data_IF_986537844955
#
_entry.id   IF_986537844955
#
_cell.length_a   1.000
_cell.length_b   1.000
_cell.length_c   1.000
_cell.angle_alpha   90.00
_cell.angle_beta   90.00
_cell.angle_gamma   90.00
#
_symmetry.space_group_name_H-M   'P 1'
#
loop_
_entity.id
_entity.type
_entity.pdbx_description
1 polymer ?
#
# COMPACT_ATOMS: atom_id res chain seq x y z
N UNK A 1 -5.15 -44.39 -24.77
CA UNK A 1 -4.32 -43.58 -24.21
C UNK A 1 -5.07 -41.83 -24.15
N UNK A 2 -4.85 -41.68 -22.78
CA UNK A 2 -5.26 -40.05 -22.90
C UNK A 2 -4.29 -39.37 -23.63
N UNK A 3 -4.88 -38.19 -24.10
CA UNK A 3 -4.32 -37.24 -25.06
C UNK A 3 -3.53 -36.09 -24.39
N UNK A 4 -1.88 -36.05 -24.08
CA UNK A 4 -1.19 -35.32 -23.25
C UNK A 4 -1.57 -33.87 -23.69
N UNK A 5 -2.28 -32.81 -23.01
CA UNK A 5 -2.60 -31.57 -23.00
C UNK A 5 -1.29 -30.82 -22.88
N UNK A 6 -0.44 -29.57 -23.78
CA UNK A 6 0.60 -29.15 -23.34
C UNK A 6 -0.33 -27.97 -22.86
N UNK A 7 -0.14 -26.74 -22.14
CA UNK A 7 -0.03 -25.36 -22.13
C UNK A 7 1.53 -24.96 -22.18
N UNK A 8 2.00 -23.98 -23.12
CA UNK A 8 2.82 -23.38 -23.41
C UNK A 8 2.75 -21.74 -23.36
N UNK A 9 3.24 -21.40 -22.30
CA UNK A 9 3.02 -19.55 -21.73
C UNK A 9 4.67 -18.83 -22.65
N UNK A 10 4.49 -18.16 -23.22
CA UNK A 10 6.07 -17.45 -23.54
C UNK A 10 5.83 -16.15 -23.23
N UNK A 11 5.95 -16.12 -21.80
CA UNK A 11 5.66 -14.40 -20.98
C UNK A 11 6.54 -13.64 -21.86
N UNK A 12 6.10 -12.35 -22.02
CA UNK A 12 6.51 -11.00 -22.16
C UNK A 12 6.42 -11.37 -23.77
N UNK A 13 5.65 -12.19 -24.21
CA UNK A 13 5.74 -12.41 -25.96
C UNK A 13 4.33 -11.64 -26.36
N UNK A 14 4.52 -10.72 -26.10
CA UNK A 14 3.12 -9.93 -26.38
C UNK A 14 2.89 -9.32 -28.12
N UNK A 15 1.55 -8.91 -28.41
CA UNK A 15 1.45 -8.93 -30.25
C UNK A 15 1.76 -6.93 -30.05
N UNK A 16 2.23 -6.62 -31.01
CA UNK A 16 2.43 -5.26 -31.36
C UNK A 16 2.39 -4.80 -33.19
N UNK A 17 1.49 -3.90 -33.30
CA UNK A 17 1.52 -4.06 -35.13
C UNK A 17 2.80 -3.09 -35.34
N UNK A 18 3.64 -2.54 -34.52
CA UNK A 18 4.81 -1.49 -34.31
C UNK A 18 5.75 -2.25 -34.77
N UNK A 19 6.79 -1.82 -35.49
CA UNK A 19 8.09 -2.91 -36.08
C UNK A 19 9.30 -2.15 -35.24
N UNK A 20 9.06 -1.09 -35.28
CA UNK A 20 10.03 -0.22 -34.27
C UNK A 20 10.57 -0.69 -32.92
N UNK A 21 11.63 -1.11 -32.73
CA UNK A 21 12.03 -1.31 -31.24
C UNK A 21 11.08 -2.67 -30.82
N UNK A 22 11.21 -3.44 -31.73
CA UNK A 22 10.33 -4.83 -31.28
C UNK A 22 11.09 -5.73 -31.98
N UNK A 23 11.62 -6.28 -31.00
CA UNK A 23 12.29 -7.49 -31.25
C UNK A 23 11.36 -9.10 -31.74
N UNK A 24 10.32 -9.55 -31.31
CA UNK A 24 9.59 -10.11 -31.94
C UNK A 24 9.33 -10.27 -33.44
N UNK A 25 8.96 -8.61 -33.62
CA UNK A 25 8.63 -8.59 -35.12
C UNK A 25 9.80 -8.64 -36.13
N UNK A 26 10.98 -8.42 -35.36
CA UNK A 26 12.84 -7.93 -36.07
C UNK A 26 12.97 -9.10 -36.05
N UNK A 27 12.99 -10.41 -35.67
CA UNK A 27 13.48 -11.65 -35.60
C UNK A 27 12.52 -12.94 -36.32
N UNK A 28 13.38 -13.38 -37.43
CA UNK A 28 13.23 -14.75 -37.83
C UNK A 28 12.87 -15.79 -37.39
N UNK A 29 11.35 -16.09 -37.22
CA UNK A 29 9.98 -16.67 -36.48
C UNK A 29 9.19 -17.48 -37.29
N UNK A 30 9.92 -18.48 -38.17
CA UNK A 30 9.69 -19.19 -38.93
C UNK A 30 8.41 -20.15 -38.73
N UNK A 31 8.42 -21.09 -37.15
CA UNK A 31 7.35 -21.48 -36.67
C UNK A 31 6.54 -21.10 -36.11
N UNK A 32 6.87 -19.79 -35.15
CA UNK A 32 5.76 -18.78 -34.90
C UNK A 32 4.70 -18.28 -36.30
N UNK A 33 5.46 -17.78 -37.14
CA UNK A 33 4.82 -17.65 -38.19
C UNK A 33 3.72 -18.88 -38.74
N UNK A 34 4.27 -19.73 -38.68
CA UNK A 34 3.70 -21.22 -39.31
C UNK A 34 2.55 -20.90 -38.15
N UNK A 35 2.70 -21.20 -37.11
CA UNK A 35 1.62 -21.40 -36.03
C UNK A 35 0.34 -20.50 -35.99
N UNK A 36 0.51 -18.83 -36.65
CA UNK A 36 -0.38 -17.92 -36.43
C UNK A 36 -1.06 -18.00 -37.76
N UNK A 37 -0.15 -18.54 -38.73
CA UNK A 37 -1.29 -18.28 -40.40
C UNK A 37 -2.07 -19.41 -40.40
N UNK A 38 -1.94 -21.19 -39.53
CA UNK A 38 -2.27 -22.09 -40.25
C UNK A 38 -3.11 -22.39 -38.67
N UNK A 39 -3.00 -22.02 -37.68
CA UNK A 39 -3.66 -22.76 -36.22
C UNK A 39 -4.65 -20.99 -35.79
N UNK A 40 -6.17 -21.82 -35.53
CA UNK A 40 -6.68 -20.61 -34.68
C UNK A 40 -5.59 -20.50 -33.67
N UNK A 41 -6.02 -18.92 -33.79
CA UNK A 41 -5.51 -17.91 -32.40
C UNK A 41 -6.28 -16.76 -32.25
N UNK A 42 -6.22 -16.26 -31.58
CA UNK A 42 -6.78 -14.78 -30.99
C UNK A 42 -5.73 -13.95 -29.45
N UNK A 43 -6.41 -12.62 -29.85
CA UNK A 43 -5.52 -11.70 -29.14
C UNK A 43 -6.21 -11.38 -27.86
N UNK A 44 -5.79 -11.60 -26.61
CA UNK A 44 -6.49 -11.37 -25.14
C UNK A 44 -5.96 -10.11 -24.32
N UNK A 45 -6.68 -9.35 -23.76
CA UNK A 45 -6.19 -8.28 -23.10
C UNK A 45 -5.32 -8.71 -21.71
N UNK A 46 -3.93 -7.80 -21.63
CA UNK A 46 -2.87 -8.28 -20.76
C UNK A 46 -2.92 -6.85 -19.64
N UNK A 47 -3.70 -6.32 -19.76
CA UNK A 47 -3.60 -5.04 -18.81
C UNK A 47 -5.06 -4.49 -18.46
N UNK A 48 -5.07 -4.01 -17.46
CA UNK A 48 -6.23 -3.09 -16.70
C UNK A 48 -7.29 -4.50 -16.38
N UNK A 49 -8.67 -3.91 -16.49
CA UNK A 49 -9.80 -4.40 -16.37
C UNK A 49 -9.81 -6.48 -16.35
N UNK A 50 -9.08 -6.14 -17.98
CA UNK A 50 -8.59 -7.82 -18.58
C UNK A 50 -8.05 -8.76 -17.71
N UNK A 51 -7.46 -8.01 -16.81
CA UNK A 51 -6.20 -8.85 -15.42
C UNK A 51 -6.79 -8.48 -14.14
N UNK A 52 -7.63 -7.91 -13.98
CA UNK A 52 -7.88 -7.34 -12.44
C UNK A 52 -7.25 -6.50 -11.67
N UNK A 53 -6.94 -5.51 -12.68
CA UNK A 53 -6.15 -4.56 -12.35
C UNK A 53 -6.72 -3.27 -13.14
N UNK A 54 -6.89 -1.46 -12.63
CA UNK A 54 -7.64 -0.79 -12.66
C UNK A 54 -7.14 -0.50 -13.96
N UNK A 55 -8.04 0.69 -14.63
CA UNK A 55 -7.67 0.89 -16.72
C UNK A 55 -6.75 1.59 -16.67
N UNK A 56 -6.10 1.41 -17.30
CA UNK A 56 -4.74 1.96 -17.81
C UNK A 56 -2.96 1.50 -17.16
N UNK A 57 -3.86 0.75 -15.98
CA UNK A 57 -2.32 -0.06 -15.47
C UNK A 57 -1.97 -1.03 -15.96
N UNK A 58 -0.79 -0.91 -16.42
CA UNK A 58 0.00 -2.02 -17.12
C UNK A 58 0.06 -3.53 -16.16
N UNK A 59 -0.15 -4.45 -17.31
CA UNK A 59 -0.34 -5.85 -16.73
C UNK A 59 1.11 -6.23 -16.19
N UNK A 60 1.28 -6.96 -15.61
CA UNK A 60 2.80 -7.96 -15.24
C UNK A 60 2.36 -9.88 -15.04
N UNK A 61 3.31 -10.34 -15.58
CA UNK A 61 3.40 -12.01 -14.70
C UNK A 61 2.16 -12.49 -14.10
N UNK A 62 2.24 -11.72 -12.94
CA UNK A 62 1.74 -12.28 -11.53
C UNK A 62 -0.07 -12.18 -11.84
N UNK A 63 -0.54 -11.41 -12.22
CA UNK A 63 -1.66 -10.80 -12.82
C UNK A 63 -2.25 -11.91 -14.00
N UNK A 64 -1.03 -11.63 -14.92
CA UNK A 64 -1.11 -12.65 -16.13
C UNK A 64 -1.47 -14.28 -15.85
N UNK A 65 -0.57 -15.07 -14.87
CA UNK A 65 -0.35 -16.38 -14.60
C UNK A 65 -1.96 -16.53 -13.83
N UNK A 66 -2.07 -15.28 -12.98
CA UNK A 66 -3.28 -16.19 -11.48
C UNK A 66 -4.41 -15.87 -12.54
N UNK A 67 -4.72 -15.21 -13.68
CA UNK A 67 -6.27 -15.04 -14.30
C UNK A 67 -5.97 -16.43 -15.30
N UNK A 68 -4.91 -16.91 -16.23
CA UNK A 68 -4.88 -17.85 -16.63
C UNK A 68 -5.00 -19.40 -15.76
N UNK A 69 -4.62 -19.39 -14.72
CA UNK A 69 -4.55 -20.29 -13.85
C UNK A 69 -6.07 -20.88 -12.94
N UNK A 70 -6.52 -19.36 -13.07
CA UNK A 70 -8.15 -19.58 -12.59
C UNK A 70 -9.05 -19.78 -13.08
N UNK A 71 -8.59 -19.42 -14.65
CA UNK A 71 -9.84 -19.80 -15.46
C UNK A 71 -10.88 -18.31 -16.10
N UNK A 72 -10.61 -17.24 -14.89
CA UNK A 72 -11.17 -16.50 -15.00
C UNK A 72 -10.29 -15.01 -14.68
N UNK A 73 -10.90 -13.78 -14.70
CA UNK A 73 -10.13 -12.61 -14.07
C UNK A 73 -10.52 -12.80 -12.79
N UNK A 74 -9.33 -12.11 -11.92
CA UNK A 74 -9.27 -11.97 -10.36
C UNK A 74 -9.38 -10.59 -10.26
N UNK A 75 -9.71 -10.11 -9.57
CA UNK A 75 -9.59 -8.62 -9.25
C UNK A 75 -8.80 -8.27 -8.13
N UNK A 76 -7.77 -7.60 -7.99
CA UNK A 76 -6.53 -7.32 -7.44
C UNK A 76 -7.01 -6.52 -6.48
N UNK A 77 -6.53 -6.60 -5.13
CA UNK A 77 -6.70 -5.89 -4.33
C UNK A 77 -7.30 -4.77 -4.25
N UNK A 78 -5.90 -3.86 -5.07
CA UNK A 78 -6.15 -2.46 -5.67
C UNK A 78 -7.64 -2.37 -5.78
N UNK A 79 -8.33 -3.05 -6.74
CA UNK A 79 -9.10 -2.95 -7.82
C UNK A 79 -10.86 -3.00 -6.74
N UNK A 80 -10.50 -4.06 -5.73
CA UNK A 80 -11.28 -4.94 -4.99
C UNK A 80 -11.87 -3.73 -3.84
N UNK A 81 -10.40 -3.12 -3.14
CA UNK A 81 -10.80 -2.06 -2.21
C UNK A 81 -11.58 -0.68 -3.30
N UNK A 82 -11.05 -0.54 -3.74
CA UNK A 82 -11.55 0.76 -5.02
C UNK A 82 -13.01 0.63 -5.41
N UNK A 83 -13.35 -0.86 -5.52
CA UNK A 83 -14.74 -0.92 -5.95
C UNK A 83 -15.52 -0.78 -4.77
N UNK A 84 -14.66 -1.59 -3.26
CA UNK A 84 -16.04 -1.10 -2.00
C UNK A 84 -15.70 0.13 -1.76
N UNK A 85 -14.80 1.01 -1.91
CA UNK A 85 -15.15 2.69 -1.64
C UNK A 85 -16.24 3.22 -2.67
N UNK A 86 -16.06 2.95 -3.78
CA UNK A 86 -17.32 3.51 -4.52
C UNK A 86 -18.61 2.77 -4.11
N UNK A 87 -18.76 1.73 -4.32
CA UNK A 87 -19.58 0.77 -4.23
C UNK A 87 -20.15 1.32 -2.28
N UNK A 88 -19.87 1.51 -1.64
CA UNK A 88 -20.22 2.50 -0.34
C UNK A 88 -20.01 0.98 0.71
N UNK A 89 -19.51 -0.40 0.21
CA UNK A 89 -19.22 -1.65 0.81
C UNK A 89 -18.10 -1.31 2.10
N UNK A 90 -16.89 -0.56 1.86
CA UNK A 90 -16.09 -0.16 2.67
C UNK A 90 -16.78 0.52 3.83
N UNK A 91 -17.32 1.12 3.68
CA UNK A 91 -18.00 2.14 4.79
C UNK A 91 -19.12 1.10 5.48
N UNK A 92 -19.61 -0.05 5.23
CA UNK A 92 -20.09 -0.97 6.08
C UNK A 92 -19.08 -2.12 6.60
N UNK A 93 -18.13 -2.47 6.07
CA UNK A 93 -17.01 -3.36 6.28
C UNK A 93 -17.12 -3.67 8.01
N UNK A 94 -17.56 -4.54 8.40
CA UNK A 94 -18.02 -5.14 9.49
C UNK A 94 -16.45 -4.99 10.37
N UNK A 95 -15.16 -5.25 10.25
CA UNK A 95 -13.72 -5.11 11.26
C UNK A 95 -13.58 -3.89 11.00
N UNK A 96 -13.18 -3.04 10.00
CA UNK A 96 -13.31 -1.52 10.62
C UNK A 96 -14.28 -0.44 11.18
N UNK A 97 -15.49 -1.15 10.83
CA UNK A 97 -16.80 -0.15 12.03
C UNK A 97 -16.55 -0.48 13.06
N UNK A 98 -16.17 -1.95 13.52
CA UNK A 98 -16.20 -2.12 14.77
C UNK A 98 -15.19 -1.86 15.61
N UNK A 99 -13.96 -1.86 14.87
CA UNK A 99 -12.50 -1.33 15.39
C UNK A 99 -12.57 0.43 15.83
N UNK A 100 -12.63 0.69 14.81
CA UNK A 100 -13.63 2.40 14.95
C UNK A 100 -14.63 2.46 16.28
N UNK A 101 -15.77 2.11 16.26
CA UNK A 101 -16.34 2.60 17.27
C UNK A 101 -16.03 1.38 18.69
N UNK A 102 -15.32 0.82 18.17
CA UNK A 102 -14.84 0.39 19.65
C UNK A 102 -13.18 1.43 20.27
N UNK A 103 -13.04 2.11 19.20
CA UNK A 103 -11.83 3.06 19.74
C UNK A 103 -12.69 4.28 20.47
N UNK A 104 -13.67 4.81 19.44
CA UNK A 104 -14.11 5.91 19.86
C UNK A 104 -15.20 5.89 21.23
N UNK A 105 -15.70 4.87 21.49
CA UNK A 105 -16.35 4.59 22.85
C UNK A 105 -15.68 4.54 23.85
N UNK A 106 -14.04 4.00 23.69
CA UNK A 106 -13.31 4.13 24.55
C UNK A 106 -12.25 5.57 25.17
N UNK A 107 -12.63 6.50 23.71
CA UNK A 107 -12.09 7.45 23.82
C UNK A 107 -10.23 6.80 23.30
N UNK A 108 -10.15 6.03 22.94
CA UNK A 108 -8.82 6.06 21.89
C UNK A 108 -8.25 6.07 20.95
N UNK A 109 -7.15 6.52 20.67
CA UNK A 109 -6.98 7.03 19.00
C UNK A 109 -6.79 6.12 17.94
N UNK A 110 -6.95 6.75 17.18
CA UNK A 110 -6.67 5.99 15.82
C UNK A 110 -5.80 6.50 14.97
N UNK A 111 -4.79 5.15 14.69
CA UNK A 111 -3.30 5.48 14.01
C UNK A 111 -3.90 4.73 12.55
N UNK A 112 -3.44 6.00 11.65
CA UNK A 112 -3.49 5.76 9.93
C UNK A 112 -2.66 5.60 9.71
N UNK A 113 -1.88 4.80 8.84
CA UNK A 113 -0.47 4.65 8.70
C UNK A 113 -0.24 3.86 7.12
N UNK A 114 0.42 4.68 5.99
CA UNK A 114 0.34 3.89 5.22
C UNK A 114 1.47 5.03 3.89
N UNK A 115 1.50 4.21 2.97
CA UNK A 115 2.32 4.41 1.70
C UNK A 115 1.16 6.14 0.95
N UNK A 116 1.47 7.29 0.90
CA UNK A 116 0.83 8.16 0.57
C UNK A 116 0.94 8.73 -1.20
N UNK A 117 0.58 8.28 -1.60
CA UNK A 117 0.45 8.49 -3.56
C UNK A 117 -0.69 7.91 -4.36
N UNK A 118 -0.33 8.40 -5.21
CA UNK A 118 -1.29 7.93 -6.39
C UNK A 118 -0.70 6.66 -7.57
N UNK A 119 0.54 6.22 -6.73
CA UNK A 119 1.02 5.16 -7.68
C UNK A 119 0.75 3.75 -7.73
N UNK A 120 -0.41 3.47 -6.56
CA UNK A 120 -1.05 2.32 -7.00
C UNK A 120 -0.67 0.97 -6.64
N UNK A 121 0.63 0.97 -6.36
CA UNK A 121 1.58 -0.42 -6.01
C UNK A 121 1.61 -1.12 -4.61
N UNK A 122 1.75 -0.42 -3.78
CA UNK A 122 1.37 -0.97 -2.54
C UNK A 122 -0.02 -0.62 -1.77
N UNK A 123 -0.13 1.14 -1.80
CA UNK A 123 -1.35 1.72 -1.51
C UNK A 123 -1.50 2.72 -2.06
N UNK A 124 -2.84 3.56 -2.04
CA UNK A 124 -3.42 4.91 -2.63
C UNK A 124 -3.92 5.67 -1.94
N UNK A 125 -3.43 6.54 -2.23
CA UNK A 125 -4.30 8.02 -1.19
C UNK A 125 -5.99 8.54 -0.76
N UNK A 126 -6.62 7.79 -1.67
CA UNK A 126 -8.12 7.63 -1.95
C UNK A 126 -8.63 6.83 -0.68
N UNK A 127 -7.94 5.93 -0.78
CA UNK A 127 -7.93 4.44 0.27
C UNK A 127 -7.94 5.22 1.49
N UNK A 128 -6.47 6.05 2.27
CA UNK A 128 -6.27 6.93 3.23
C UNK A 128 -7.76 7.67 3.47
N UNK A 129 -8.05 8.18 2.74
CA UNK A 129 -8.89 9.41 2.36
C UNK A 129 -10.15 8.78 2.96
N UNK A 130 -10.55 7.57 2.49
CA UNK A 130 -11.63 6.54 2.55
C UNK A 130 -11.91 6.44 4.10
N UNK A 131 -10.64 5.77 4.59
CA UNK A 131 -10.31 5.66 6.08
C UNK A 131 -10.60 6.86 7.31
N UNK A 132 -9.91 7.88 6.69
CA UNK A 132 -10.44 9.60 7.34
C UNK A 132 -11.62 9.46 7.75
N UNK A 133 -12.82 9.68 6.53
CA UNK A 133 -14.22 9.33 6.32
C UNK A 133 -14.75 8.54 7.25
N UNK A 134 -14.37 7.07 7.11
CA UNK A 134 -14.98 6.03 7.97
C UNK A 134 -14.66 6.42 9.22
N UNK A 135 -13.47 7.15 9.80
CA UNK A 135 -13.26 7.41 10.96
C UNK A 135 -14.32 8.53 11.98
N UNK A 136 -14.28 9.64 10.87
CA UNK A 136 -15.44 10.62 10.82
C UNK A 136 -16.73 10.37 11.39
N UNK A 137 -17.88 8.95 10.32
CA UNK A 137 -18.61 8.58 10.52
C UNK A 137 -18.78 7.98 12.16
N UNK A 138 -17.94 7.36 12.43
CA UNK A 138 -17.87 6.17 13.44
C UNK A 138 -17.30 7.11 14.65
N UNK A 139 -17.48 8.76 14.77
CA UNK A 139 -17.11 9.56 15.43
C UNK A 139 -16.19 9.56 16.79
N UNK A 140 -14.77 9.36 15.90
CA UNK A 140 -13.29 8.89 16.40
C UNK A 140 -12.83 10.63 16.03
N UNK A 141 -12.78 11.07 17.29
CA UNK A 141 -12.21 12.56 17.40
C UNK A 141 -10.73 12.96 17.26
N UNK A 142 -10.08 11.64 17.85
CA UNK A 142 -8.27 11.24 18.22
C UNK A 142 -7.84 10.63 16.35
N UNK A 143 -7.96 11.25 15.91
CA UNK A 143 -6.91 10.40 14.44
C UNK A 143 -5.98 10.64 14.23
N UNK A 144 -5.03 9.92 14.02
CA UNK A 144 -3.71 10.83 13.92
C UNK A 144 -2.96 9.40 12.57
N UNK A 145 -2.68 10.53 11.33
CA UNK A 145 -1.89 9.69 10.12
C UNK A 145 0.04 9.93 9.96
N UNK A 146 -0.02 8.57 9.68
CA UNK A 146 1.43 8.32 10.04
C UNK A 146 1.81 8.49 7.94
N UNK A 147 2.36 9.28 7.53
CA UNK A 147 2.59 9.54 6.14
C UNK A 147 3.59 8.81 6.25
N UNK A 148 3.92 7.82 4.85
CA UNK A 148 5.20 7.46 4.06
C UNK A 148 5.12 7.91 3.01
N UNK A 149 6.37 8.67 2.60
CA UNK A 149 6.36 8.85 1.13
C UNK A 149 7.26 8.24 0.41
N UNK A 150 6.89 8.52 -1.30
CA UNK A 150 7.02 7.28 -1.94
C UNK A 150 8.24 7.74 -3.02
N UNK A 151 8.21 8.01 -4.18
CA UNK A 151 9.28 8.57 -4.40
C UNK A 151 10.16 7.53 -5.60
N UNK A 152 9.45 6.19 -5.41
CA UNK A 152 10.07 5.39 -6.06
C UNK A 152 8.48 4.56 -7.41
N UNK A 153 7.75 4.79 -6.77
CA UNK A 153 6.30 4.37 -7.56
C UNK A 153 6.06 5.38 -8.54
N UNK A 154 6.10 6.88 -7.75
CA UNK A 154 5.92 8.00 -8.27
C UNK A 154 7.01 8.54 -8.52
N UNK A 155 6.94 9.92 -9.31
CA UNK A 155 8.54 10.98 -9.31
C UNK A 155 8.78 11.29 -8.06
N UNK A 156 10.30 11.31 -8.07
CA UNK A 156 11.07 11.35 -6.59
C UNK A 156 10.83 12.18 -5.73
N UNK A 157 10.11 13.42 -6.41
CA UNK A 157 10.14 15.23 -5.62
C UNK A 157 8.37 15.67 -5.93
N UNK A 158 7.65 14.97 -5.23
CA UNK A 158 5.97 14.73 -5.85
C UNK A 158 5.23 14.66 -4.42
N UNK A 159 6.03 14.35 -3.18
CA UNK A 159 5.50 13.92 -1.73
C UNK A 159 4.32 15.48 -1.62
N UNK A 160 4.97 16.34 -1.90
CA UNK A 160 4.37 17.90 -1.78
C UNK A 160 2.50 18.28 -2.03
N UNK A 161 2.56 17.70 -3.57
CA UNK A 161 1.05 17.16 -4.23
C UNK A 161 0.51 16.41 -3.04
N UNK A 162 1.36 15.26 -2.66
CA UNK A 162 0.36 14.22 -2.17
C UNK A 162 -0.56 14.63 -1.11
N UNK A 163 0.43 15.16 0.12
CA UNK A 163 0.41 15.89 0.97
C UNK A 163 -0.71 17.20 1.08
N UNK A 164 -0.35 18.20 0.14
CA UNK A 164 -1.69 19.17 -0.03
C UNK A 164 -3.21 18.38 -0.40
N UNK A 165 -3.33 17.21 -1.25
CA UNK A 165 -4.13 16.38 -0.75
C UNK A 165 -4.89 16.10 0.41
N UNK A 166 -4.10 15.36 0.94
CA UNK A 166 -4.35 15.00 2.90
C UNK A 166 -5.13 16.00 3.29
N UNK A 167 -4.48 17.05 3.45
CA UNK A 167 -4.54 17.69 4.37
C UNK A 167 -5.96 18.90 3.85
N UNK A 168 -6.00 19.26 2.52
CA UNK A 168 -7.52 19.42 1.80
C UNK A 168 -8.53 18.26 2.40
N UNK A 169 -8.14 17.09 2.04
CA UNK A 169 -9.44 15.97 2.80
C UNK A 169 -9.30 15.80 4.27
N UNK A 170 -8.40 16.10 4.77
CA UNK A 170 -8.61 16.36 6.24
C UNK A 170 -9.65 17.70 7.08
N UNK A 171 -9.16 18.90 6.03
CA UNK A 171 -10.15 19.79 6.18
C UNK A 171 -11.50 19.65 5.97
N UNK A 172 -11.62 19.00 5.02
CA UNK A 172 -13.17 19.20 4.70
C UNK A 172 -13.72 17.89 5.50
N UNK A 173 -13.05 16.78 5.92
CA UNK A 173 -14.34 15.39 6.55
C UNK A 173 -13.99 16.23 7.99
N UNK A 174 -13.01 17.07 8.38
CA UNK A 174 -12.98 18.14 9.61
C UNK A 174 -12.38 16.56 10.50
N UNK A 175 -11.92 15.46 10.14
CA UNK A 175 -10.91 14.95 11.46
C UNK A 175 -9.67 14.49 10.84
N UNK A 176 -8.29 14.33 11.71
CA UNK A 176 -7.05 14.01 11.66
C UNK A 176 -5.83 14.72 11.87
N UNK A 177 -5.10 14.57 11.55
CA UNK A 177 -4.01 15.46 12.15
C UNK A 177 -2.58 14.61 11.77
N UNK A 178 -1.95 14.91 10.30
CA UNK A 178 -0.52 14.37 10.00
C UNK A 178 0.91 14.76 11.06
N UNK A 179 1.07 13.13 11.61
CA UNK A 179 1.98 13.59 12.96
C UNK A 179 3.24 12.97 12.98
N UNK A 180 3.63 11.75 11.65
CA UNK A 180 4.74 11.53 11.41
C UNK A 180 4.94 11.19 9.75
N UNK A 181 6.26 11.69 9.32
CA UNK A 181 6.44 11.34 8.07
C UNK A 181 7.63 10.73 8.02
N UNK A 182 7.95 9.32 7.32
CA UNK A 182 8.55 9.33 6.45
C UNK A 182 9.08 8.48 5.52
N UNK A 183 10.51 8.43 4.38
CA UNK A 183 10.51 7.94 3.27
C UNK A 183 10.35 6.14 3.11
N UNK A 184 9.85 5.42 2.24
CA UNK A 184 9.64 3.98 2.17
C UNK A 184 10.99 3.47 2.40
N UNK A 185 11.79 3.98 2.17
CA UNK A 185 13.03 3.60 2.51
C UNK A 185 13.39 2.87 4.12
N UNK A 186 12.68 3.65 5.00
CA UNK A 186 12.63 3.17 6.72
C UNK A 186 11.53 2.41 6.68
N UNK A 187 10.26 2.83 6.56
CA UNK A 187 8.51 2.31 7.10
C UNK A 187 8.52 1.16 6.09
N UNK A 188 8.81 0.88 5.17
CA UNK A 188 8.68 -0.14 4.17
C UNK A 188 9.85 -0.97 3.50
N UNK A 189 11.04 -1.01 4.53
CA UNK A 189 12.20 -2.43 4.00
C UNK A 189 11.38 -3.90 3.76
N UNK A 190 12.14 -4.67 2.86
CA UNK A 190 11.39 -6.23 3.24
C UNK A 190 13.01 -6.94 2.95
N UNK A 191 14.20 -6.17 3.27
CA UNK A 191 15.28 -6.88 3.33
C UNK A 191 16.23 -7.28 4.49
N UNK A 192 14.80 -7.18 5.69
CA UNK A 192 15.77 -7.20 6.97
C UNK A 192 16.81 -6.28 7.62
N UNK A 193 16.29 -5.18 7.09
CA UNK A 193 17.44 -4.05 7.40
C UNK A 193 16.90 -3.47 8.57
N UNK A 194 16.60 -3.85 9.95
CA UNK A 194 16.41 -3.78 10.80
C UNK A 194 16.48 -2.30 11.72
N UNK A 195 17.81 -2.02 11.24
CA UNK A 195 18.49 -0.20 11.62
C UNK A 195 17.55 0.27 10.78
N UNK A 196 16.64 0.27 9.70
CA UNK A 196 15.81 1.51 9.07
C UNK A 196 14.13 1.30 9.36
N UNK A 197 13.85 0.25 9.95
CA UNK A 197 12.64 -0.15 10.31
C UNK A 197 12.57 -0.15 12.02
N UNK A 198 13.40 0.26 12.89
CA UNK A 198 13.59 0.87 13.83
C UNK A 198 13.48 2.22 14.36
N UNK A 199 14.20 2.99 12.82
CA UNK A 199 13.65 4.38 13.22
C UNK A 199 12.41 4.96 12.85
N UNK A 200 11.88 4.09 11.47
CA UNK A 200 10.31 4.12 11.75
C UNK A 200 9.73 3.57 12.70
N UNK A 201 9.56 2.09 13.11
CA UNK A 201 9.38 2.36 14.54
C UNK A 201 9.03 3.26 15.96
N UNK A 202 10.07 3.97 15.86
CA UNK A 202 10.50 4.72 17.04
C UNK A 202 9.64 6.12 16.54
N UNK A 203 9.78 6.53 15.61
CA UNK A 203 8.94 7.28 14.98
C UNK A 203 7.56 7.48 15.16
N UNK A 204 6.77 6.75 14.75
CA UNK A 204 5.23 5.88 14.96
C UNK A 204 4.79 4.98 16.36
N UNK A 205 5.60 5.04 17.43
CA UNK A 205 4.88 4.40 17.99
C UNK A 205 5.69 5.41 19.50
N UNK A 206 6.10 6.41 19.25
CA UNK A 206 6.39 7.27 20.74
C UNK A 206 6.47 8.47 19.60
N UNK A 207 6.62 8.71 18.42
CA UNK A 207 6.59 10.48 18.01
C UNK A 207 7.83 10.82 17.93
N UNK A 208 8.78 9.89 18.01
CA UNK A 208 10.49 10.70 18.39
C UNK A 208 11.39 10.24 16.40
N UNK A 209 10.94 11.44 16.24
CA UNK A 209 11.84 11.32 14.48
C UNK A 209 13.43 11.75 15.02
N UNK A 210 14.30 11.08 13.94
CA UNK A 210 15.20 12.06 13.31
C UNK A 210 15.51 13.05 13.38
N UNK A 211 14.21 14.32 12.89
CA UNK A 211 13.48 15.31 12.82
C UNK A 211 12.58 15.69 13.86
N UNK A 212 12.31 17.48 13.18
CA UNK A 212 10.74 18.00 13.63
C UNK A 212 10.89 18.67 12.98
N UNK A 213 9.51 19.01 12.37
CA UNK A 213 8.74 19.97 11.98
C UNK A 213 7.71 20.27 11.94
N UNK A 214 7.15 22.24 12.23
CA UNK A 214 5.77 22.12 12.24
C UNK A 214 4.57 21.99 11.82
N UNK A 215 5.19 21.73 10.03
CA UNK A 215 4.03 20.95 9.22
C UNK A 215 4.54 20.33 8.35
N UNK A 216 4.01 19.37 7.85
CA UNK A 216 4.02 17.97 6.53
C UNK A 216 5.45 18.88 5.43
N UNK A 217 4.58 20.20 5.16
CA UNK A 217 5.04 20.91 4.02
C UNK A 217 6.16 21.36 4.27
N UNK A 218 6.50 21.84 5.70
CA UNK A 218 8.38 22.30 5.71
C UNK A 218 9.12 20.96 6.19
N UNK A 219 8.42 19.67 6.19
CA UNK A 219 9.43 18.47 6.40
C UNK A 219 9.74 18.67 4.93
N UNK A 220 8.79 18.06 4.15
CA UNK A 220 9.28 18.03 2.68
C UNK A 220 10.10 18.72 2.36
N UNK A 221 9.92 20.02 2.43
CA UNK A 221 10.97 21.26 1.92
C UNK A 221 12.40 20.94 2.42
N UNK A 222 12.37 21.23 3.82
CA UNK A 222 13.27 20.78 4.82
C UNK A 222 14.72 19.39 4.21
N UNK A 223 13.85 18.33 3.61
CA UNK A 223 14.18 17.24 3.32
C UNK A 223 15.13 17.70 2.21
N UNK A 224 14.28 18.06 0.94
CA UNK A 224 14.57 18.21 -0.26
C UNK A 224 15.63 19.70 -0.73
N UNK A 225 16.27 20.31 0.54
CA UNK A 225 17.03 21.62 0.42
C UNK A 225 18.38 20.78 1.42
N UNK A 226 18.40 19.37 1.73
CA UNK A 226 19.68 18.65 2.12
C UNK A 226 19.21 17.52 1.33
N UNK A 227 19.16 17.56 0.26
CA UNK A 227 19.36 16.72 -0.97
C UNK A 227 18.80 14.86 -0.41
N UNK A 228 17.28 15.13 -0.23
CA UNK A 228 16.89 13.80 0.56
C UNK A 228 15.77 14.00 -1.09
N UNK A 229 15.11 12.63 -1.42
CA UNK A 229 13.97 13.10 -2.05
C UNK A 229 13.04 11.72 -1.25
N UNK A 230 11.71 12.12 -1.72
CA UNK A 230 10.50 11.29 -0.91
C UNK A 230 11.30 9.77 -0.38
N UNK A 231 11.91 9.52 -1.95
CA UNK A 231 11.87 7.60 -1.17
C UNK A 231 13.17 8.11 0.42
N UNK A 232 14.03 8.92 0.33
CA UNK A 232 14.77 8.81 1.74
C UNK A 232 14.72 9.54 2.42
N UNK A 233 13.44 10.04 2.78
CA UNK A 233 12.87 11.32 3.70
C UNK A 233 13.11 10.42 4.87
N UNK A 234 14.14 11.49 5.79
CA UNK A 234 14.41 10.69 7.20
C UNK A 234 13.18 11.13 7.85
N UNK A 235 13.34 10.05 9.17
CA UNK A 235 11.70 9.91 9.88
C UNK A 235 11.61 11.75 10.38
N UNK A 236 10.62 11.96 10.05
CA UNK A 236 10.40 13.02 10.88
C UNK A 236 8.67 13.17 11.44
N UNK A 237 9.03 13.72 12.74
CA UNK A 237 7.92 13.88 13.71
C UNK A 237 7.00 15.53 13.30
N UNK A 238 6.18 15.23 13.14
CA UNK A 238 4.96 16.96 12.74
C UNK A 238 4.62 17.38 13.80
N UNK A 239 4.46 18.87 14.51
CA UNK A 239 3.92 19.41 15.00
C UNK A 239 4.31 19.04 16.72
N UNK A 240 3.48 18.80 17.58
CA UNK A 240 4.11 17.95 18.73
C UNK A 240 4.09 16.11 18.76
N UNK A 241 4.52 16.11 19.22
CA UNK A 241 5.24 14.71 18.87
C UNK A 241 3.36 13.93 19.58
N UNK A 242 3.48 12.64 19.19
CA UNK A 242 2.16 11.42 19.37
C UNK A 242 2.76 10.53 19.53
N UNK A 243 2.28 10.20 20.80
CA UNK A 243 3.00 8.36 21.48
C UNK A 243 1.79 7.30 21.25
N UNK A 244 1.76 6.86 20.84
CA UNK A 244 0.91 5.32 20.29
C UNK A 244 0.55 4.85 22.38
N UNK A 245 -0.53 4.54 22.69
CA UNK A 245 -0.72 4.26 24.27
C UNK A 245 -1.58 3.23 23.73
N UNK A 246 -1.58 1.64 24.63
CA UNK A 246 -1.91 0.65 24.46
C UNK A 246 -3.42 1.05 24.64
N UNK A 247 -4.43 -0.43 24.05
CA UNK A 247 -5.64 -0.14 23.51
C UNK A 247 -5.67 1.07 22.27
N UNK A 248 -5.03 1.58 21.50
CA UNK A 248 -5.31 2.47 20.37
C UNK A 248 -5.83 1.58 19.42
N UNK A 249 -5.89 1.96 18.06
CA UNK A 249 -6.37 1.34 17.01
C UNK A 249 -5.10 2.01 16.13
N UNK A 250 -4.78 0.74 15.50
CA UNK A 250 -3.72 0.77 14.47
C UNK A 250 -4.29 0.44 13.20
N UNK A 251 -4.61 0.98 11.70
CA UNK A 251 -5.03 0.93 10.45
C UNK A 251 -3.84 1.23 9.33
N UNK A 252 -3.54 0.10 8.80
CA UNK A 252 -2.52 -0.22 8.29
C UNK A 252 -2.94 -0.42 6.10
N UNK A 253 -2.66 1.15 6.04
CA UNK A 253 -3.45 1.24 4.42
C UNK A 253 -2.84 0.55 3.39
N UNK A 254 -1.45 -0.43 3.40
CA UNK A 254 -0.98 -0.99 2.38
C UNK A 254 -1.64 -2.37 2.49
N UNK A 255 -1.95 -2.09 1.22
CA UNK A 255 -2.47 -3.48 0.35
C UNK A 255 -1.63 -4.49 -0.05
N UNK A 256 -0.42 -4.30 -0.28
CA UNK A 256 0.41 -5.44 -0.86
C UNK A 256 1.27 -5.87 0.47
N UNK A 257 1.70 -6.65 0.92
CA UNK A 257 2.19 -7.15 1.79
C UNK A 257 3.54 -7.14 1.89
N UNK A 258 4.27 -7.55 0.90
CA UNK A 258 5.79 -7.77 0.69
C UNK A 258 6.82 -6.91 1.72
N UNK A 259 6.05 -5.73 1.58
CA UNK A 259 6.79 -4.06 2.23
C UNK A 259 5.98 -3.67 3.68
N UNK A 260 4.75 -4.61 4.31
CA UNK A 260 4.48 -3.98 5.50
C UNK A 260 4.79 -4.75 6.29
N UNK A 261 5.29 -6.43 5.79
CA UNK A 261 5.32 -7.70 7.12
C UNK A 261 6.19 -6.45 7.76
N UNK A 262 7.72 -6.03 7.69
CA UNK A 262 8.46 -6.10 8.85
C UNK A 262 8.08 -5.01 9.65
N UNK A 263 7.44 -3.67 9.02
CA UNK A 263 6.96 -2.41 10.25
C UNK A 263 6.20 -2.89 10.89
N UNK A 264 4.81 -4.16 10.38
CA UNK A 264 4.03 -4.78 11.13
C UNK A 264 4.54 -5.69 12.32
N UNK A 265 5.27 -6.23 11.95
CA UNK A 265 5.64 -7.25 13.06
C UNK A 265 6.69 -6.21 14.28
N UNK A 266 7.22 -5.53 13.50
CA UNK A 266 7.28 -4.37 14.50
C UNK A 266 6.50 -3.44 15.54
N UNK A 267 5.38 -3.73 15.27
CA UNK A 267 4.39 -2.52 15.99
C UNK A 267 3.22 -3.71 16.43
N UNK A 268 3.03 -4.61 15.92
CA UNK A 268 1.93 -5.75 16.63
C UNK A 268 2.39 -6.79 17.32
N UNK A 269 3.48 -7.10 16.75
CA UNK A 269 4.12 -8.16 17.81
C UNK A 269 4.57 -8.49 19.20
N UNK A 270 4.02 -8.64 20.17
CA UNK A 270 4.36 -8.57 21.76
C UNK A 270 5.70 -8.94 21.91
N UNK A 271 6.33 -10.22 21.17
CA UNK A 271 7.58 -11.01 20.95
C UNK A 271 8.17 -10.70 19.80
N UNK A 272 8.98 -9.73 19.62
CA UNK A 272 9.82 -9.59 18.73
C UNK A 272 11.53 -9.08 19.10
N UNK A 273 12.53 -10.02 18.37
CA UNK A 273 13.30 -10.06 18.76
C UNK A 273 14.64 -9.37 17.97
N UNK A 274 14.22 -8.82 16.66
CA UNK A 274 15.03 -8.00 15.68
C UNK A 274 15.41 -7.24 15.88
N UNK A 275 14.83 -5.88 16.91
CA UNK A 275 15.82 -4.85 17.48
C UNK A 275 15.03 -4.67 19.16
N UNK A 276 16.05 -3.72 20.03
CA UNK A 276 15.21 -4.17 20.80
C UNK A 276 14.53 -2.30 21.01
N UNK A 277 13.09 -2.86 21.53
CA UNK A 277 12.18 -1.73 21.90
C UNK A 277 11.98 -1.84 22.98
N UNK A 278 12.29 -0.48 23.03
CA UNK A 278 12.48 0.87 24.55
C UNK A 278 10.97 0.75 24.74
N UNK A 279 10.11 0.71 23.75
CA UNK A 279 8.60 1.00 24.23
C UNK A 279 8.01 0.15 23.29
N UNK A 280 6.67 -0.63 23.78
CA UNK A 280 5.68 -1.29 22.91
C UNK A 280 4.40 -0.83 23.78
N UNK A 281 3.41 -0.44 22.48
CA UNK A 281 2.35 -0.13 23.06
C UNK A 281 1.53 -1.88 22.92
N UNK A 282 0.42 -2.16 23.54
CA UNK A 282 -0.30 -3.22 23.27
C UNK A 282 -1.73 -3.04 22.35
N UNK A 283 -1.63 -2.47 21.00
CA UNK A 283 -2.58 -1.48 20.09
C UNK A 283 -3.39 -2.66 19.54
N UNK A 284 -4.98 -2.24 19.23
CA UNK A 284 -5.48 -2.84 18.32
C UNK A 284 -5.32 -2.62 16.93
N UNK A 285 -4.90 -3.81 16.05
CA UNK A 285 -3.65 -3.47 14.60
C UNK A 285 -5.09 -4.34 13.31
N UNK A 286 -5.00 -3.43 12.18
CA UNK A 286 -6.43 -3.94 11.80
C UNK A 286 -5.42 -3.59 10.03
N UNK A 287 -5.45 -4.52 9.32
CA UNK A 287 -5.17 -4.90 7.85
C UNK A 287 -5.49 -4.70 6.96
N UNK A 288 -5.63 -3.70 6.20
CA UNK A 288 -6.45 -3.43 4.78
C UNK A 288 -6.28 -4.57 4.17
N UNK A 289 -5.61 -5.97 3.76
CA UNK A 289 -5.24 -7.00 3.36
C UNK A 289 -3.93 -8.34 4.79
N UNK A 290 -4.10 -9.38 4.15
CA UNK A 290 -3.43 -10.19 5.21
C UNK A 290 -1.95 -10.28 4.94
N UNK A 291 -0.92 -9.65 5.76
CA UNK A 291 0.04 -9.52 5.61
C UNK A 291 1.05 -10.92 5.93
N UNK A 292 0.47 -11.76 6.72
CA UNK A 292 1.17 -12.82 7.22
C UNK A 292 0.05 -14.18 7.11
N UNK A 293 0.45 -15.29 6.58
CA UNK A 293 -0.63 -16.30 6.60
C UNK A 293 0.14 -17.38 8.02
N UNK A 294 1.26 -16.64 8.34
CA UNK A 294 1.93 -18.19 9.43
C UNK A 294 2.07 -17.80 10.60
N UNK A 295 2.10 -16.22 11.30
CA UNK A 295 2.26 -15.95 12.33
C UNK A 295 1.51 -14.49 12.81
N UNK A 296 0.52 -14.10 11.95
CA UNK A 296 -0.37 -12.93 12.36
C UNK A 296 -1.14 -12.89 12.03
N UNK A 297 -2.55 -13.10 12.91
CA UNK A 297 -4.43 -13.54 12.89
C UNK A 297 -4.54 -11.77 12.99
N UNK A 298 -4.17 -11.23 12.51
CA UNK A 298 -4.19 -9.58 12.45
C UNK A 298 -5.89 -9.68 11.98
N UNK A 299 -7.25 -9.12 12.05
CA UNK A 299 -7.78 -8.61 11.56
C UNK A 299 -7.97 -7.93 10.67
N UNK A 300 -8.67 -8.49 8.66
CA UNK A 300 -8.21 -8.22 7.73
C UNK A 300 -9.77 -7.71 7.01
N UNK A 301 -9.79 -6.64 6.68
CA UNK A 301 -10.87 -6.32 5.65
C UNK A 301 -11.08 -7.07 4.35
N UNK A 302 -9.78 -7.70 3.88
CA UNK A 302 -10.04 -8.48 2.90
C UNK A 302 -9.78 -9.92 3.32
N UNK A 303 -10.55 -10.39 3.93
CA UNK A 303 -10.75 -12.09 3.92
C UNK A 303 -10.71 -12.61 2.34
N UNK A 304 -10.12 -13.47 1.94
CA UNK A 304 -10.49 -14.52 0.97
C UNK A 304 -11.21 -15.26 0.89
#
# INVERSE_FOLDING_TARGET
MEKTKLLLILDGWGYSSEKSNNAIALADTPNWDHFIENYPNTLIGTSGQSVGLPDGQMGNSEVGHLTIGSGRVIEQDYTRIDNAIKSGDFFSNGVLCRALASASEQGRAVHILGLLSDGGVHSHQDHIFAALKLAKEQNCDKVYIHVFTDGRDTPPNSASTYVNDLEKQISEIGVGKITSMAGRFYAMDRDNRWERVSKAYKLISQGVGERQSSSAQEAIQKAYELGENDEFLSPTSIGSPVKVEDGDLMIFMNYRADRAREITQALALSRFDEFNREYFADCNFVCLTAVSYTHLTLPTICSV
#
